data_IF_973291100351
#
_entry.id   IF_973291100351
#
_cell.length_a   1.000
_cell.length_b   1.000
_cell.length_c   1.000
_cell.angle_alpha   90.00
_cell.angle_beta   90.00
_cell.angle_gamma   90.00
#
_symmetry.space_group_name_H-M   'P 1'
#
loop_
_entity.id
_entity.type
_entity.pdbx_description
1 polymer ?
#
# COMPACT_ATOMS: atom_id res chain seq x y z
N UNK A 1 1.25 -8.57 -15.59
CA UNK A 1 2.25 -7.58 -14.63
C UNK A 1 3.36 -7.22 -15.09
N UNK A 2 3.47 -5.80 -15.09
CA UNK A 2 4.87 -5.18 -16.14
C UNK A 2 4.95 -6.59 -16.64
N UNK A 3 4.50 -7.18 -18.10
CA UNK A 3 5.00 -8.13 -18.17
C UNK A 3 5.96 -7.37 -18.69
N UNK A 4 7.15 -7.67 -18.82
CA UNK A 4 8.54 -7.82 -20.04
C UNK A 4 8.21 -8.43 -21.01
N UNK A 5 7.70 -8.06 -22.07
CA UNK A 5 7.94 -8.82 -23.40
C UNK A 5 8.98 -9.00 -23.78
N UNK A 6 9.72 -9.92 -23.68
CA UNK A 6 11.66 -10.38 -23.79
C UNK A 6 11.57 -10.41 -24.83
N UNK A 7 10.69 -10.76 -25.71
CA UNK A 7 10.95 -11.04 -27.39
C UNK A 7 11.44 -9.66 -28.13
N UNK A 8 12.07 -8.16 -27.28
CA UNK A 8 12.43 -7.08 -27.88
C UNK A 8 14.23 -6.97 -27.38
N UNK A 9 14.67 -7.16 -27.89
CA UNK A 9 16.46 -6.24 -27.55
C UNK A 9 16.48 -5.35 -27.34
N UNK A 10 15.68 -4.26 -27.06
CA UNK A 10 15.51 -3.01 -26.56
C UNK A 10 14.60 -2.58 -25.58
N UNK A 11 14.79 -2.87 -24.11
CA UNK A 11 14.14 -2.91 -23.01
C UNK A 11 13.91 -1.17 -22.82
N UNK A 12 13.84 -0.47 -23.11
CA UNK A 12 13.49 1.06 -23.07
C UNK A 12 12.51 1.61 -23.88
N UNK A 13 12.76 0.59 -25.35
CA UNK A 13 11.35 1.46 -26.35
C UNK A 13 10.34 0.72 -26.21
N UNK A 14 10.17 -0.56 -26.01
CA UNK A 14 9.10 -1.71 -26.03
C UNK A 14 8.56 -2.24 -24.93
N UNK A 15 8.52 -1.78 -23.76
CA UNK A 15 7.88 -1.85 -22.22
C UNK A 15 6.47 -1.37 -22.47
N UNK A 16 5.41 -1.99 -22.71
CA UNK A 16 4.35 -1.66 -22.33
C UNK A 16 4.03 -1.97 -21.01
N UNK A 17 3.58 -1.02 -20.24
CA UNK A 17 3.29 -1.24 -18.19
C UNK A 17 2.02 -1.49 -18.11
N UNK A 18 1.45 -2.75 -18.33
CA UNK A 18 0.11 -3.20 -18.61
C UNK A 18 -0.37 -2.78 -17.01
N UNK A 19 -1.27 -2.62 -16.86
CA UNK A 19 -1.77 -2.72 -15.43
C UNK A 19 -2.19 -3.78 -14.80
N UNK A 20 -2.42 -4.81 -13.90
CA UNK A 20 -2.47 -5.68 -13.50
C UNK A 20 -4.33 -5.52 -13.57
N UNK A 21 -4.92 -6.70 -13.79
CA UNK A 21 -5.99 -7.35 -13.53
C UNK A 21 -6.08 -7.35 -12.09
N UNK A 22 -7.01 -5.84 -11.49
CA UNK A 22 -7.71 -5.52 -10.00
C UNK A 22 -8.07 -6.55 -9.56
N UNK A 23 -9.17 -7.19 -10.59
CA UNK A 23 -10.09 -8.80 -9.72
C UNK A 23 -8.88 -9.70 -9.50
N UNK A 24 -7.54 -9.84 -9.75
CA UNK A 24 -6.86 -11.08 -9.55
C UNK A 24 -5.78 -11.07 -8.67
N UNK A 25 -5.67 -12.58 -7.89
CA UNK A 25 -4.20 -12.41 -7.19
C UNK A 25 -3.27 -12.67 -8.34
N UNK A 26 -1.99 -12.20 -7.88
CA UNK A 26 -0.87 -12.47 -8.38
C UNK A 26 0.05 -13.42 -7.64
N UNK A 27 0.69 -14.32 -7.70
CA UNK A 27 1.40 -15.08 -7.14
C UNK A 27 2.86 -14.60 -7.37
N UNK A 28 3.24 -14.74 -6.14
CA UNK A 28 5.21 -14.17 -5.97
C UNK A 28 5.91 -15.31 -5.98
N UNK A 29 5.70 -16.23 -5.31
CA UNK A 29 6.87 -17.23 -4.98
C UNK A 29 6.03 -17.98 -5.27
N UNK A 30 5.77 -18.63 -6.81
CA UNK A 30 5.51 -19.81 -7.28
C UNK A 30 6.19 -21.42 -7.21
N UNK A 31 7.21 -21.39 -6.71
CA UNK A 31 8.08 -22.39 -6.76
C UNK A 31 8.37 -22.65 -4.73
N UNK A 32 7.94 -21.84 -3.95
CA UNK A 32 8.08 -22.48 -2.69
C UNK A 32 6.70 -22.96 -2.21
N UNK A 33 6.22 -24.47 -1.88
CA UNK A 33 5.23 -25.64 -1.83
C UNK A 33 4.67 -24.98 -0.12
N UNK A 34 5.55 -24.69 0.57
CA UNK A 34 5.26 -24.50 1.75
C UNK A 34 4.80 -22.83 2.26
N UNK A 35 5.40 -22.11 1.38
CA UNK A 35 4.42 -20.49 1.54
C UNK A 35 3.77 -19.95 0.08
N UNK A 36 2.84 -20.20 -0.03
CA UNK A 36 2.37 -18.49 -0.74
C UNK A 36 1.98 -17.67 -0.72
N UNK A 37 2.80 -16.75 -1.36
CA UNK A 37 2.94 -15.14 -1.32
C UNK A 37 2.13 -14.88 -2.65
N UNK A 38 0.78 -14.14 -2.13
CA UNK A 38 0.19 -13.32 -3.54
C UNK A 38 0.23 -12.03 -3.24
N UNK A 39 -0.12 -11.05 -3.92
CA UNK A 39 -0.52 -9.88 -4.14
C UNK A 39 -2.00 -9.81 -4.61
N UNK A 40 -2.65 -8.95 -4.27
CA UNK A 40 -3.80 -8.17 -5.26
C UNK A 40 -3.66 -6.69 -5.21
N UNK A 41 -3.53 -6.04 -6.56
CA UNK A 41 -3.11 -4.31 -6.53
C UNK A 41 -4.82 -3.93 -7.20
N UNK A 42 -4.75 -2.66 -6.86
CA UNK A 42 -5.70 -1.55 -6.60
C UNK A 42 -4.98 -0.69 -7.41
N UNK A 43 -5.58 0.27 -8.35
CA UNK A 43 -4.91 1.50 -8.63
C UNK A 43 -5.46 2.72 -7.61
N UNK A 44 -4.15 3.55 -7.10
CA UNK A 44 -4.36 4.90 -6.30
C UNK A 44 -4.91 5.99 -6.90
N UNK A 45 -5.62 6.79 -6.14
CA UNK A 45 -5.75 8.19 -6.63
C UNK A 45 -4.55 8.70 -6.89
N UNK A 46 -4.37 8.74 -7.80
CA UNK A 46 -3.23 9.35 -8.98
C UNK A 46 -3.33 9.95 -9.77
N UNK A 47 -2.45 10.93 -10.09
CA UNK A 47 -2.62 11.47 -11.80
C UNK A 47 -1.90 10.24 -12.98
N UNK A 48 -0.75 10.30 -12.43
CA UNK A 48 -0.15 9.19 -13.44
C UNK A 48 -0.52 7.78 -12.79
N UNK A 49 0.33 6.99 -13.64
CA UNK A 49 -0.53 5.19 -13.14
C UNK A 49 0.33 4.60 -12.00
N UNK A 50 -0.15 4.75 -10.47
CA UNK A 50 -0.09 4.05 -9.30
C UNK A 50 -1.26 3.58 -8.91
N UNK A 51 -0.35 2.70 -7.94
CA UNK A 51 -1.57 1.36 -7.83
C UNK A 51 -1.02 1.17 -6.25
N UNK A 52 -1.59 0.68 -5.31
CA UNK A 52 -1.23 -0.09 -3.92
C UNK A 52 -1.74 -1.56 -4.30
N UNK A 53 -1.64 -1.82 -2.93
CA UNK A 53 -1.41 -3.94 -2.96
C UNK A 53 -1.76 -3.70 -1.29
N UNK A 54 -2.52 -4.98 -1.84
CA UNK A 54 -2.28 -5.95 -0.21
C UNK A 54 -1.73 -7.62 -0.88
N UNK A 55 -0.94 -7.85 0.52
CA UNK A 55 0.09 -8.58 0.49
C UNK A 55 -0.09 -9.79 1.21
N UNK A 56 -0.56 -11.47 0.46
CA UNK A 56 -1.01 -12.71 1.37
C UNK A 56 0.08 -13.27 1.18
N UNK A 57 0.01 -14.14 2.76
CA UNK A 57 0.85 -15.02 2.72
C UNK A 57 -0.17 -15.96 3.19
N UNK A 58 0.11 -17.53 2.38
CA UNK A 58 -1.20 -18.45 3.05
C UNK A 58 -2.89 -18.13 2.53
N UNK A 59 -3.18 -17.14 1.63
CA UNK A 59 -4.16 -16.40 1.61
C UNK A 59 -4.58 -15.84 2.45
N UNK A 60 -3.77 -15.59 3.68
CA UNK A 60 -4.04 -14.55 5.31
C UNK A 60 -3.13 -13.23 4.41
N UNK A 61 -4.14 -11.65 4.53
CA UNK A 61 -3.77 -10.34 4.36
C UNK A 61 -2.62 -10.11 5.29
N UNK A 62 -1.51 -10.03 5.00
CA UNK A 62 -0.63 -9.73 6.25
C UNK A 62 0.34 -8.25 6.09
N UNK A 63 0.32 -7.46 5.07
CA UNK A 63 0.71 -5.84 4.99
C UNK A 63 -0.52 -5.37 3.48
N UNK A 64 -0.49 -4.47 3.78
CA UNK A 64 -0.83 -3.71 2.82
C UNK A 64 -0.34 -1.93 2.56
N UNK A 65 0.00 -1.71 1.13
CA UNK A 65 1.07 -0.37 1.03
C UNK A 65 0.17 -0.10 -0.10
N UNK A 66 -0.09 1.54 0.40
CA UNK A 66 -0.89 2.46 -0.63
C UNK A 66 -0.25 2.68 -2.12
N UNK A 67 0.90 2.49 -2.00
CA UNK A 67 1.70 3.69 -3.06
C UNK A 67 1.55 5.33 -2.98
N UNK A 68 2.22 6.06 -3.98
CA UNK A 68 1.49 7.53 -3.68
C UNK A 68 -0.18 7.37 -3.91
N UNK A 69 -0.95 7.93 -3.16
CA UNK A 69 -2.48 7.90 -3.08
C UNK A 69 -2.69 9.50 -2.35
N UNK A 70 -3.82 10.29 -3.03
CA UNK A 70 -5.26 11.19 -2.51
C UNK A 70 -5.89 9.75 -1.49
N UNK A 71 -6.77 10.44 -0.35
CA UNK A 71 -7.40 10.08 0.03
C UNK A 71 -8.66 9.35 -0.64
N UNK A 72 -8.92 8.43 -0.73
CA UNK A 72 -10.22 7.46 -1.40
C UNK A 72 -11.03 6.57 -0.65
N UNK A 73 -11.89 6.79 -0.27
CA UNK A 73 -12.42 5.63 0.05
C UNK A 73 -12.81 4.38 0.39
N UNK A 74 -13.08 3.60 -1.11
CA UNK A 74 -12.73 2.54 -1.76
C UNK A 74 -11.58 1.72 -1.54
N UNK A 75 -10.67 2.73 -2.12
CA UNK A 75 -8.97 2.55 -2.40
C UNK A 75 -8.65 1.99 -0.63
N UNK A 76 -8.82 2.73 0.31
CA UNK A 76 -8.99 2.51 1.40
C UNK A 76 -9.13 1.46 2.37
N UNK A 77 -10.51 1.59 1.84
CA UNK A 77 -11.19 0.42 1.96
C UNK A 77 -10.61 -1.04 1.57
N UNK A 78 -10.21 -1.06 0.94
CA UNK A 78 -9.30 -2.38 0.21
C UNK A 78 -8.03 -2.20 0.81
N UNK A 79 -7.27 -1.53 1.19
CA UNK A 79 -6.01 -1.50 2.16
C UNK A 79 -6.20 -2.06 3.19
N UNK A 80 -7.59 -1.74 3.91
CA UNK A 80 -7.91 -1.94 5.28
C UNK A 80 -8.49 -3.57 5.51
N UNK A 81 -8.25 -4.01 4.71
CA UNK A 81 -8.08 -6.18 4.66
C UNK A 81 -6.86 -6.38 5.21
N UNK A 82 -5.41 -5.92 5.34
CA UNK A 82 -4.90 -6.20 5.94
C UNK A 82 -4.77 -5.93 7.88
N UNK A 83 -3.79 -6.63 8.47
CA UNK A 83 -3.44 -6.24 9.66
C UNK A 83 -2.97 -4.58 9.95
N UNK A 84 -1.88 -4.90 9.15
CA UNK A 84 -0.24 -4.23 9.26
C UNK A 84 -0.54 -3.13 7.96
N UNK A 85 -0.76 -1.68 7.93
CA UNK A 85 -1.07 -0.89 6.60
C UNK A 85 0.11 0.09 6.73
N UNK A 86 1.19 -0.02 5.47
CA UNK A 86 1.42 1.52 4.99
C UNK A 86 0.61 2.15 4.39
N UNK A 87 0.86 3.80 4.47
CA UNK A 87 -0.60 4.33 3.79
C UNK A 87 0.32 6.11 3.59
N UNK A 88 0.58 6.51 2.33
CA UNK A 88 1.14 7.95 1.96
C UNK A 88 0.66 8.76 2.72
N UNK A 89 1.36 9.47 3.20
CA UNK A 89 0.71 10.76 4.22
C UNK A 89 1.16 11.79 4.03
N UNK A 90 0.39 13.30 3.98
CA UNK A 90 0.99 14.50 3.58
C UNK A 90 0.09 15.39 4.68
N UNK A 91 0.76 17.01 5.33
CA UNK A 91 0.37 17.60 6.51
C UNK A 91 -0.82 18.18 6.02
N UNK A 92 -1.09 18.14 4.67
CA UNK A 92 -2.33 19.03 3.43
C UNK A 92 -2.60 17.82 2.66
N UNK A 93 -4.03 17.57 2.46
CA UNK A 93 -4.44 16.98 1.44
C UNK A 93 -4.48 17.40 0.13
N UNK A 94 -3.89 16.87 -0.69
CA UNK A 94 -4.55 17.02 -2.12
C UNK A 94 -5.04 15.85 -3.24
N UNK A 95 -5.22 16.03 -4.51
CA UNK A 95 -5.69 14.95 -4.92
C UNK A 95 -5.05 13.59 -5.31
N UNK A 96 -3.25 13.98 -5.25
CA UNK A 96 -2.60 12.91 -5.41
C UNK A 96 -2.00 12.49 -3.56
N UNK A 97 -2.30 12.99 -2.91
CA UNK A 97 -1.65 12.84 -1.49
C UNK A 97 -2.88 12.81 -0.03
N UNK A 98 -2.86 11.83 0.34
CA UNK A 98 -4.08 12.09 1.51
C UNK A 98 -3.30 13.03 2.75
N UNK A 99 -4.46 13.13 3.46
CA UNK A 99 -4.09 14.38 4.39
C UNK A 99 -3.66 13.55 6.04
N UNK A 100 -2.75 13.41 7.01
CA UNK A 100 -3.09 13.20 8.31
C UNK A 100 -4.49 12.60 8.59
N UNK A 101 -5.25 14.00 8.58
CA UNK A 101 -6.60 14.20 9.03
C UNK A 101 -7.28 12.99 8.69
N UNK A 102 -7.66 12.97 7.07
CA UNK A 102 -8.22 11.80 6.42
C UNK A 102 -7.98 10.54 6.84
N UNK A 103 -6.65 10.55 7.14
CA UNK A 103 -6.04 9.07 7.52
C UNK A 103 -6.57 8.46 9.13
N UNK A 104 -6.70 9.76 9.60
CA UNK A 104 -7.24 9.34 11.09
C UNK A 104 -8.58 9.32 11.18
N UNK A 105 -9.06 9.91 10.51
CA UNK A 105 -10.92 9.83 10.14
C UNK A 105 -11.55 8.68 9.98
N UNK A 106 -10.64 8.14 8.71
CA UNK A 106 -10.88 6.69 8.32
C UNK A 106 -10.38 5.90 9.71
N UNK A 107 -9.46 6.15 10.09
CA UNK A 107 -8.93 4.98 11.36
C UNK A 107 -10.08 4.73 12.30
N UNK A 108 -10.23 6.00 13.07
CA UNK A 108 -11.74 6.16 13.82
C UNK A 108 -13.09 5.88 13.49
N UNK A 109 -13.34 5.91 12.12
CA UNK A 109 -14.58 5.39 11.99
C UNK A 109 -15.01 3.95 11.31
N UNK A 110 -13.04 2.99 11.26
CA UNK A 110 -13.56 1.97 10.56
C UNK A 110 -13.49 0.98 11.78
N UNK A 111 -14.95 -0.20 12.06
CA UNK A 111 -15.18 -1.04 12.27
C UNK A 111 -14.06 -1.88 12.93
N UNK A 112 -12.42 -1.79 12.63
CA UNK A 112 -11.55 -2.68 12.93
C UNK A 112 -10.21 -2.03 12.76
N UNK A 113 -9.99 -2.14 14.51
CA UNK A 113 -8.55 -1.80 14.46
C UNK A 113 -7.31 -2.19 13.72
N UNK A 114 -6.60 -1.70 13.40
CA UNK A 114 -4.93 -1.75 12.72
C UNK A 114 -3.97 -1.21 12.72
N UNK A 115 -2.93 -1.54 12.57
CA UNK A 115 -1.50 -0.73 12.73
C UNK A 115 -1.06 0.18 11.29
N UNK A 116 -1.56 1.45 11.68
CA UNK A 116 -1.09 2.11 10.29
C UNK A 116 0.37 2.94 10.66
N UNK A 117 1.02 2.72 9.39
CA UNK A 117 2.38 3.48 9.32
C UNK A 117 2.16 4.31 8.20
N UNK A 118 2.75 5.48 8.41
CA UNK A 118 2.49 6.97 7.79
C UNK A 118 3.86 6.89 7.28
N UNK A 119 3.99 6.92 5.78
CA UNK A 119 5.59 7.36 4.97
C UNK A 119 4.89 8.33 4.30
N UNK A 120 6.04 9.02 3.62
CA UNK A 120 6.01 10.21 1.95
C UNK A 120 5.85 11.17 3.17
N UNK A 121 5.68 11.45 4.53
CA UNK A 121 5.29 12.71 4.78
C UNK A 121 6.57 14.02 4.68
N UNK A 122 7.11 13.92 4.21
CA UNK A 122 8.13 15.12 3.51
C UNK A 122 9.59 15.21 4.56
N UNK A 123 10.08 15.93 5.22
CA UNK A 123 10.93 16.31 5.75
C UNK A 123 11.30 15.17 6.85
N UNK A 124 12.19 14.66 7.74
CA UNK A 124 12.12 14.27 9.17
C UNK A 124 11.66 14.81 10.48
N UNK A 125 12.02 16.87 10.05
CA UNK A 125 11.83 17.62 11.03
C UNK A 125 9.83 17.47 10.75
N UNK A 126 9.32 17.07 9.86
CA UNK A 126 7.89 17.33 9.40
C UNK A 126 7.01 16.00 9.89
N UNK A 127 7.92 15.35 10.95
CA UNK A 127 7.29 13.90 11.44
C UNK A 127 6.50 14.07 12.02
N UNK A 128 4.96 13.37 11.75
CA UNK A 128 3.97 13.78 12.43
C UNK A 128 3.82 12.96 13.87
N UNK A 129 3.35 13.61 14.75
CA UNK A 129 3.26 12.48 16.22
C UNK A 129 1.61 12.46 16.11
N UNK A 130 1.45 11.57 15.90
CA UNK A 130 -0.14 10.88 16.19
C UNK A 130 -0.47 10.80 17.38
N UNK A 131 -2.04 11.23 17.79
CA UNK A 131 -2.64 10.88 19.15
C UNK A 131 -3.37 9.32 19.45
N UNK A 132 -2.67 8.51 18.47
CA UNK A 132 -3.55 7.40 18.52
C UNK A 132 -2.12 6.17 18.06
N UNK A 133 -1.89 5.01 19.12
CA UNK A 133 -0.91 4.67 19.41
C UNK A 133 -0.70 3.69 18.27
N UNK A 134 -1.65 3.06 17.39
CA UNK A 134 -1.70 2.16 16.26
C UNK A 134 -1.41 2.81 14.92
N UNK A 135 -1.05 4.32 15.19
CA UNK A 135 -0.65 5.16 14.27
C UNK A 135 0.28 5.91 14.07
N UNK A 136 1.36 5.60 13.12
CA UNK A 136 2.79 5.79 13.42
C UNK A 136 3.41 6.61 12.54
N UNK A 137 4.53 7.50 11.81
CA UNK A 137 5.25 7.71 10.83
C UNK A 137 6.43 7.05 11.02
N UNK A 138 6.68 6.56 9.70
CA UNK A 138 7.88 5.76 9.43
C UNK A 138 9.24 6.70 9.44
N UNK A 139 10.04 5.96 9.98
CA UNK A 139 11.96 6.39 9.84
C UNK A 139 12.86 5.90 8.75
N UNK A 140 13.31 6.30 8.31
CA UNK A 140 14.37 5.97 7.02
C UNK A 140 14.90 4.84 8.14
N UNK A 141 15.38 3.59 7.59
CA UNK A 141 16.01 2.25 8.34
C UNK A 141 15.18 1.68 9.62
N UNK A 142 13.92 2.34 9.64
CA UNK A 142 12.95 1.31 10.79
C UNK A 142 12.72 0.31 10.16
N UNK A 143 12.91 -0.83 11.34
CA UNK A 143 12.32 -2.10 10.62
C UNK A 143 10.89 -2.43 11.59
N UNK A 144 9.81 -3.13 10.64
CA UNK A 144 8.66 -2.70 11.27
C UNK A 144 8.08 -4.54 11.00
N UNK A 145 7.59 -4.72 12.09
CA UNK A 145 6.93 -6.08 12.49
C UNK A 145 5.60 -6.27 12.27
N UNK A 146 5.60 -6.86 11.26
CA UNK A 146 4.31 -7.48 10.53
C UNK A 146 3.50 -7.88 11.83
N UNK A 147 1.97 -7.82 11.76
CA UNK A 147 0.42 -8.39 12.93
C UNK A 147 0.40 -9.25 11.51
N UNK A 148 0.34 -10.50 12.47
CA UNK A 148 -0.43 -11.36 11.39
C UNK A 148 -1.59 -11.61 12.38
N UNK A 149 -2.64 -11.83 11.21
CA UNK A 149 -4.11 -12.24 11.43
C UNK A 149 -4.38 -12.88 12.84
N UNK A 150 -4.87 -12.33 13.83
CA UNK A 150 -5.66 -13.18 15.01
C UNK A 150 -6.97 -13.85 14.56
#
# INVERSE_FOLDING_TARGET
CAELDSSTTDLFRNVQWITCDESKDVELDSGDPNSILKIRVQRSQHSELCAGFVLYENNQAILSFSGDSGFNTPFYTFLWNAPTILVDGRETSTYEHASFDEILNFYKTSSISRQIFVYHYGLENDKPKFPIDNVSAVSPGQTIQLMLSS
#
